data_IF_371495956593
#
_entry.id   IF_371495956593
#
_cell.length_a   1.000
_cell.length_b   1.000
_cell.length_c   1.000
_cell.angle_alpha   90.00
_cell.angle_beta   90.00
_cell.angle_gamma   90.00
#
_symmetry.space_group_name_H-M   'P 1'
#
loop_
_entity.id
_entity.type
_entity.pdbx_description
1 polymer ?
#
# COMPACT_ATOMS: atom_id res chain seq x y z
N UNK A 1 2.25 -26.03 -7.88
CA UNK A 1 1.93 -24.62 -7.76
C UNK A 1 0.62 -24.05 -6.87
N UNK A 2 -0.35 -24.52 -7.36
CA UNK A 2 -1.67 -23.73 -6.87
C UNK A 2 -1.42 -23.89 -4.86
N UNK A 3 -1.51 -25.12 -4.83
CA UNK A 3 -1.28 -25.25 -3.18
C UNK A 3 -0.16 -24.41 -2.33
N UNK A 4 0.44 -24.33 -3.08
CA UNK A 4 1.67 -23.49 -2.28
C UNK A 4 1.19 -21.78 -2.40
N UNK A 5 0.62 -21.87 -3.07
CA UNK A 5 0.13 -19.94 -3.66
C UNK A 5 -0.96 -19.70 -2.35
N UNK A 6 -1.36 -20.97 -2.29
CA UNK A 6 -3.22 -21.03 -1.70
C UNK A 6 -2.92 -21.02 -0.07
N UNK A 7 -1.56 -21.83 0.28
CA UNK A 7 -1.05 -21.70 1.65
C UNK A 7 -0.07 -20.48 2.00
N UNK A 8 0.81 -20.17 1.21
CA UNK A 8 0.99 -19.02 1.11
C UNK A 8 0.24 -17.54 1.87
N UNK A 9 -0.73 -17.57 0.70
CA UNK A 9 -1.82 -16.62 0.84
C UNK A 9 -2.83 -16.63 2.08
N UNK A 10 -2.94 -18.05 2.68
CA UNK A 10 -3.72 -18.39 3.98
C UNK A 10 -2.71 -17.45 5.07
N UNK A 11 -1.28 -18.19 4.82
CA UNK A 11 -0.05 -17.74 6.04
C UNK A 11 -0.41 -16.40 6.31
N UNK A 12 -0.27 -15.57 4.75
CA UNK A 12 -0.28 -13.98 4.98
C UNK A 12 -1.69 -12.94 5.61
N UNK A 13 -2.68 -13.80 5.24
CA UNK A 13 -4.06 -13.23 5.91
C UNK A 13 -3.43 -13.58 7.34
N UNK A 14 -3.42 -14.51 7.85
CA UNK A 14 -3.68 -14.63 9.50
C UNK A 14 -2.35 -13.96 9.64
N UNK A 15 -1.33 -13.61 9.26
CA UNK A 15 -0.33 -12.42 10.08
C UNK A 15 -0.73 -10.95 9.70
N UNK A 16 -1.87 -10.67 8.98
CA UNK A 16 -1.95 -9.49 8.54
C UNK A 16 -3.36 -9.21 9.81
N UNK A 17 -3.93 -10.31 9.88
CA UNK A 17 -5.29 -10.04 11.17
C UNK A 17 -4.56 -9.65 12.48
N UNK A 18 -3.31 -11.14 12.45
CA UNK A 18 -3.07 -10.67 13.81
C UNK A 18 -2.21 -9.56 14.37
N UNK A 19 -1.60 -9.23 13.31
CA UNK A 19 -0.90 -7.88 13.43
C UNK A 19 -1.54 -6.54 13.86
N UNK A 20 -1.94 -6.73 13.00
CA UNK A 20 -3.55 -5.56 13.09
C UNK A 20 -4.53 -5.83 14.66
N UNK A 21 -4.51 -7.07 15.07
CA UNK A 21 -5.37 -7.19 16.12
C UNK A 21 -4.58 -6.69 17.55
N UNK A 22 -2.82 -7.26 17.26
CA UNK A 22 -1.82 -6.56 18.31
C UNK A 22 -1.92 -5.56 18.26
N UNK A 23 -2.23 -4.54 17.08
CA UNK A 23 -1.91 -3.24 17.07
C UNK A 23 -0.48 -2.78 17.43
N UNK A 24 0.08 -1.12 17.66
CA UNK A 24 1.06 -0.82 18.54
C UNK A 24 2.50 -1.21 17.46
N UNK A 25 3.53 -1.40 18.47
CA UNK A 25 4.49 -1.51 18.10
C UNK A 25 4.57 -2.86 16.86
N UNK A 26 3.98 -3.79 17.13
CA UNK A 26 3.90 -5.05 16.65
C UNK A 26 3.54 -4.91 14.78
N UNK A 27 2.37 -3.70 15.13
CA UNK A 27 2.10 -3.61 13.65
C UNK A 27 2.48 -2.51 12.85
N UNK A 28 3.41 -1.83 13.94
CA UNK A 28 4.15 -0.82 13.66
C UNK A 28 6.03 -1.22 12.60
N UNK A 29 6.27 -2.26 13.18
CA UNK A 29 7.24 -3.57 12.60
C UNK A 29 6.85 -3.77 11.52
N UNK A 30 5.41 -4.58 11.83
CA UNK A 30 5.35 -5.58 10.24
C UNK A 30 4.73 -4.83 9.61
N UNK A 31 4.15 -3.18 9.01
CA UNK A 31 4.36 -1.99 8.06
C UNK A 31 5.67 -1.76 8.02
N UNK A 32 6.62 -1.17 8.33
CA UNK A 32 7.62 -1.11 8.46
C UNK A 32 8.57 -2.53 6.99
N UNK A 33 8.63 -3.06 7.96
CA UNK A 33 9.01 -4.08 7.06
C UNK A 33 8.37 -4.62 5.62
N UNK A 34 7.36 -4.21 5.76
CA UNK A 34 6.88 -4.88 4.28
C UNK A 34 6.68 -3.83 3.57
N UNK A 35 6.85 -2.30 4.07
CA UNK A 35 7.14 -1.09 3.04
C UNK A 35 8.51 -1.20 2.66
N UNK A 36 9.37 -1.63 3.40
CA UNK A 36 10.83 -1.84 2.53
C UNK A 36 11.01 -2.43 1.60
N UNK A 37 10.60 -4.25 1.79
CA UNK A 37 10.47 -4.78 1.05
C UNK A 37 9.55 -4.53 -0.31
N UNK A 38 8.40 -3.47 -0.48
CA UNK A 38 7.79 -3.73 -1.67
C UNK A 38 8.34 -2.43 -1.77
N UNK A 39 9.13 -1.07 -1.27
CA UNK A 39 10.00 -0.05 -1.88
C UNK A 39 11.32 -0.98 -2.62
N UNK A 40 12.18 -2.19 -2.29
CA UNK A 40 13.08 -2.98 -2.58
C UNK A 40 12.45 -3.16 -4.26
N UNK A 41 11.39 -4.20 -3.94
CA UNK A 41 10.36 -4.59 -5.45
C UNK A 41 10.57 -3.77 -6.23
N UNK A 42 10.01 -2.15 -6.08
CA UNK A 42 9.94 -1.52 -6.78
C UNK A 42 11.30 -1.19 -7.46
N UNK A 43 12.25 -0.66 -6.68
CA UNK A 43 13.70 -0.22 -7.03
C UNK A 43 14.00 -1.82 -8.13
N UNK A 44 13.77 -2.60 -8.03
CA UNK A 44 14.42 -3.30 -8.74
C UNK A 44 13.88 -3.47 -10.22
N UNK A 45 13.13 -3.21 -10.22
CA UNK A 45 12.67 -3.03 -11.39
C UNK A 45 13.29 -1.83 -12.26
N UNK A 46 13.99 -0.40 -12.14
CA UNK A 46 14.48 0.37 -12.85
C UNK A 46 15.94 -0.11 -11.77
N UNK A 47 16.21 -1.27 -11.50
CA UNK A 47 18.05 -1.45 -10.95
C UNK A 47 18.47 -0.42 -10.52
N UNK A 48 17.78 0.22 -9.01
CA UNK A 48 18.20 1.01 -8.45
C UNK A 48 18.29 0.68 -6.53
N UNK A 49 18.13 -0.41 -6.26
CA UNK A 49 17.35 -1.69 -4.65
C UNK A 49 19.23 -1.68 -4.33
N UNK A 50 20.43 -1.69 -4.88
CA UNK A 50 21.50 -1.41 -4.44
C UNK A 50 22.05 -0.13 -4.53
N UNK A 51 21.71 0.60 -4.92
CA UNK A 51 22.17 2.16 -5.57
C UNK A 51 22.34 2.96 -4.27
N UNK A 52 23.38 4.46 -4.39
CA UNK A 52 23.05 5.07 -3.71
C UNK A 52 22.06 5.62 -3.31
N UNK A 53 21.27 6.05 -4.84
CA UNK A 53 19.80 6.22 -5.02
C UNK A 53 19.00 5.82 -4.18
N UNK A 54 19.22 4.44 -4.46
CA UNK A 54 17.93 3.70 -3.86
C UNK A 54 17.97 3.71 -1.72
N UNK A 55 18.95 3.43 -1.71
CA UNK A 55 19.53 3.63 -0.67
C UNK A 55 19.01 5.04 0.38
N UNK A 56 18.88 6.11 -0.24
CA UNK A 56 18.61 7.23 0.07
C UNK A 56 17.06 6.93 0.55
N UNK A 57 16.45 6.36 -0.66
CA UNK A 57 14.83 6.08 -0.43
C UNK A 57 14.27 5.04 0.46
N UNK A 58 15.23 3.98 0.97
CA UNK A 58 15.57 3.09 2.02
C UNK A 58 15.26 4.27 3.61
N UNK A 59 16.80 5.16 3.67
CA UNK A 59 16.22 5.96 4.74
C UNK A 59 15.07 6.81 5.25
N UNK A 60 14.75 7.35 3.37
CA UNK A 60 13.27 7.86 4.00
C UNK A 60 12.23 7.06 4.44
N UNK A 61 12.21 5.56 4.03
CA UNK A 61 10.83 5.26 4.27
C UNK A 61 11.31 4.93 6.29
N UNK A 62 12.43 4.75 6.51
CA UNK A 62 12.40 4.20 7.77
C UNK A 62 12.28 5.90 8.70
N UNK A 63 12.85 6.61 7.97
CA UNK A 63 12.74 8.11 8.69
C UNK A 63 11.31 8.59 8.52
N UNK A 64 10.54 8.46 8.06
CA UNK A 64 9.14 8.88 7.31
C UNK A 64 8.20 7.93 9.07
N UNK A 65 8.61 6.60 8.93
CA UNK A 65 8.31 5.75 9.83
C UNK A 65 7.84 5.77 11.52
N UNK A 66 9.37 6.64 11.38
CA UNK A 66 9.97 7.21 12.87
C UNK A 66 8.96 8.48 13.20
N UNK A 67 8.66 9.29 11.96
CA UNK A 67 8.19 10.76 12.04
C UNK A 67 6.56 10.61 12.78
N UNK A 68 5.92 9.25 11.91
CA UNK A 68 4.11 9.38 12.34
C UNK A 68 4.39 8.53 13.46
N UNK A 69 5.29 7.38 13.95
CA UNK A 69 5.37 7.09 15.26
C UNK A 69 5.82 8.42 16.51
N UNK A 70 6.25 9.19 16.20
CA UNK A 70 7.01 10.56 16.98
C UNK A 70 5.27 11.31 16.99
N UNK A 71 4.13 10.84 16.26
CA UNK A 71 3.28 11.89 15.68
C UNK A 71 3.63 13.40 15.35
N UNK A 72 4.49 13.10 14.92
CA UNK A 72 5.10 14.75 14.44
C UNK A 72 4.72 15.24 12.49
N UNK A 73 3.06 14.87 12.81
CA UNK A 73 2.51 15.26 11.16
C UNK A 73 2.85 16.91 10.90
N UNK A 74 2.91 17.56 11.63
CA UNK A 74 3.57 19.24 11.35
C UNK A 74 4.77 19.10 10.32
N UNK A 75 5.70 18.20 10.63
CA UNK A 75 7.21 18.26 9.93
C UNK A 75 7.07 17.23 8.82
N UNK A 76 5.72 16.52 8.01
CA UNK A 76 5.88 15.49 7.18
C UNK A 76 5.96 16.54 5.84
N UNK A 77 5.93 17.85 5.72
CA UNK A 77 5.91 18.60 4.57
C UNK A 77 7.56 18.91 4.69
N UNK A 78 8.21 18.97 5.55
CA UNK A 78 9.31 19.32 5.94
C UNK A 78 10.68 18.00 5.38
N UNK A 79 10.23 16.65 5.66
CA UNK A 79 10.55 15.29 5.79
C UNK A 79 10.08 15.05 3.86
N UNK A 80 9.29 16.01 3.14
CA UNK A 80 8.69 15.53 1.74
C UNK A 80 10.07 16.50 0.94
N UNK A 81 10.27 17.29 1.77
CA UNK A 81 11.34 18.33 0.80
C UNK A 81 12.84 18.08 0.78
N UNK A 82 13.04 17.70 2.02
CA UNK A 82 14.25 17.11 2.86
C UNK A 82 14.60 15.81 1.81
N UNK A 83 13.47 14.89 1.45
CA UNK A 83 13.73 13.61 0.60
C UNK A 83 13.92 14.10 -0.52
N UNK A 84 13.42 14.95 -0.83
CA UNK A 84 13.85 15.52 -2.42
C UNK A 84 14.73 16.51 -2.99
N UNK A 85 15.35 16.65 -1.82
CA UNK A 85 16.68 17.37 -1.43
C UNK A 85 17.66 16.42 -2.11
N UNK A 86 17.57 15.30 -0.86
CA UNK A 86 18.64 14.34 -1.16
C UNK A 86 18.56 13.37 -2.11
N UNK A 87 17.93 12.96 -2.69
CA UNK A 87 17.47 12.55 -4.05
C UNK A 87 18.22 13.04 -5.35
N UNK A 88 17.68 14.55 -5.18
CA UNK A 88 18.29 15.12 -6.09
C UNK A 88 19.74 15.90 -6.27
N UNK A 89 20.32 15.56 -5.01
CA UNK A 89 21.53 15.35 -4.62
C UNK A 89 22.38 14.58 -5.34
N UNK A 90 22.05 13.37 -4.81
CA UNK A 90 22.57 12.41 -5.50
C UNK A 90 22.76 12.13 -6.69
N UNK A 91 21.77 12.61 -7.43
CA UNK A 91 21.56 12.49 -8.71
C UNK A 91 22.44 13.57 -8.94
N UNK A 92 22.61 14.64 -8.80
CA UNK A 92 23.74 15.89 -9.43
C UNK A 92 24.99 15.60 -9.26
N UNK A 93 25.45 14.68 -7.70
CA UNK A 93 26.50 14.49 -8.05
C UNK A 93 27.22 13.10 -8.76
N UNK A 94 26.24 12.31 -9.26
CA UNK A 94 26.48 11.01 -9.83
C UNK A 94 26.34 11.09 -10.63
N UNK A 95 25.86 12.31 -11.61
CA UNK A 95 25.93 12.36 -13.31
C UNK A 95 26.44 11.96 -14.00
N UNK A 96 26.57 11.64 -14.78
CA UNK A 96 25.48 10.97 -15.48
C UNK A 96 24.99 9.68 -15.89
N UNK A 97 25.08 8.84 -14.20
CA UNK A 97 24.83 7.33 -13.81
C UNK A 97 23.19 6.94 -13.55
N UNK A 98 22.95 8.06 -13.41
CA UNK A 98 21.40 7.84 -13.60
C UNK A 98 20.18 8.44 -14.31
N UNK A 99 18.91 8.36 -14.73
CA UNK A 99 18.09 8.19 -15.82
C UNK A 99 17.24 8.87 -14.82
N UNK A 100 16.61 10.06 -15.67
CA UNK A 100 15.04 10.85 -14.66
C UNK A 100 14.31 9.75 -14.04
N UNK A 101 13.97 8.69 -15.07
CA UNK A 101 13.26 7.59 -14.41
C UNK A 101 13.27 6.85 -12.83
N UNK A 102 14.65 6.68 -13.23
CA UNK A 102 15.26 6.03 -11.80
C UNK A 102 14.62 7.01 -10.78
N UNK A 103 15.14 8.36 -10.19
CA UNK A 103 15.59 9.31 -10.07
C UNK A 103 13.52 9.52 -9.50
N UNK A 104 12.93 10.01 -10.17
CA UNK A 104 11.23 9.85 -10.22
C UNK A 104 10.78 8.63 -9.22
N UNK A 105 11.43 7.45 -9.49
CA UNK A 105 11.05 5.84 -8.89
C UNK A 105 11.37 6.39 -7.55
N UNK A 106 12.97 6.26 -7.23
CA UNK A 106 13.15 6.32 -6.08
C UNK A 106 12.71 7.02 -5.43
N UNK A 107 12.25 8.60 -5.15
CA UNK A 107 11.14 9.34 -4.86
C UNK A 107 9.85 8.90 -4.75
N UNK A 108 9.18 8.67 -5.84
CA UNK A 108 7.53 8.03 -5.71
C UNK A 108 7.47 7.19 -5.31
N UNK A 109 8.97 6.15 -5.43
CA UNK A 109 8.66 4.60 -4.13
C UNK A 109 8.28 4.96 -2.79
N UNK A 110 8.57 5.91 -2.31
CA UNK A 110 8.76 6.46 -0.63
C UNK A 110 6.85 6.98 -0.33
N UNK A 111 6.59 7.67 -1.25
CA UNK A 111 5.11 7.75 -0.97
C UNK A 111 4.07 7.21 -1.87
N UNK A 112 3.98 6.40 -2.45
CA UNK A 112 3.60 5.16 -3.34
C UNK A 112 3.54 3.63 -2.44
N UNK A 113 4.14 3.44 -1.83
CA UNK A 113 4.19 2.20 -0.91
C UNK A 113 4.40 2.54 0.33
N UNK A 114 5.18 3.32 0.93
CA UNK A 114 5.63 3.14 2.55
C UNK A 114 4.42 4.58 3.11
N UNK A 115 4.33 5.35 2.52
CA UNK A 115 3.38 6.54 3.52
C UNK A 115 2.16 5.84 3.00
N UNK A 116 1.26 5.40 1.80
CA UNK A 116 0.02 4.81 1.83
C UNK A 116 -0.24 3.42 2.63
N UNK A 117 1.12 2.37 2.82
CA UNK A 117 0.90 1.45 4.00
C UNK A 117 0.67 1.76 5.05
N UNK A 118 1.32 3.09 5.64
CA UNK A 118 1.33 3.88 6.78
C UNK A 118 0.19 3.82 7.53
N UNK A 119 -0.71 4.48 6.42
CA UNK A 119 -2.27 4.86 6.97
C UNK A 119 -2.92 3.74 7.52
N UNK A 120 -2.94 2.34 7.52
CA UNK A 120 -3.22 0.99 8.18
C UNK A 120 -2.92 1.63 9.45
N UNK A 121 -1.57 1.84 10.04
CA UNK A 121 -1.11 2.05 11.50
C UNK A 121 -1.63 3.29 11.88
N UNK A 122 -2.01 4.65 10.73
CA UNK A 122 -2.11 5.55 11.40
C UNK A 122 -3.81 5.62 11.85
N UNK A 123 -4.15 4.70 10.76
CA UNK A 123 -6.09 4.48 11.31
C UNK A 123 -6.10 3.54 12.41
N UNK A 124 -5.04 2.53 12.51
CA UNK A 124 -5.70 2.13 14.18
C UNK A 124 -4.85 2.24 15.29
N UNK A 125 -4.61 3.80 15.12
CA UNK A 125 -4.48 4.56 16.21
C UNK A 125 -5.34 5.21 16.49
N UNK A 126 -6.67 5.45 15.98
CA UNK A 126 -7.56 6.40 16.04
C UNK A 126 -8.88 5.41 17.08
N UNK A 127 -9.63 6.53 17.80
CA UNK A 127 -10.52 5.80 18.21
C UNK A 127 -11.37 5.04 17.24
N UNK A 128 -11.44 3.49 17.91
CA UNK A 128 -12.38 2.93 17.21
C UNK A 128 -11.40 2.22 15.76
N UNK A 129 -10.42 2.86 16.08
CA UNK A 129 -9.09 2.38 15.05
C UNK A 129 -8.88 0.89 14.41
N UNK A 130 -9.30 -0.12 15.19
CA UNK A 130 -9.71 -1.39 15.05
C UNK A 130 -10.78 -1.64 13.62
N UNK A 131 -12.10 -0.85 14.37
CA UNK A 131 -13.08 -1.23 13.26
C UNK A 131 -12.93 -0.19 12.12
N UNK A 132 -11.91 0.63 12.31
CA UNK A 132 -12.12 1.37 11.19
C UNK A 132 -11.05 0.42 9.75
N UNK A 133 -9.89 -0.29 10.30
CA UNK A 133 -9.32 -0.85 9.59
C UNK A 133 -9.67 -1.80 9.03
N UNK A 134 -10.52 -2.59 9.81
CA UNK A 134 -11.42 -3.88 9.55
C UNK A 134 -12.48 -3.01 8.27
N UNK A 135 -13.30 -2.35 8.47
CA UNK A 135 -13.63 -1.63 7.40
C UNK A 135 -13.08 -1.50 5.92
N UNK A 136 -11.95 -1.02 6.34
CA UNK A 136 -11.03 -0.54 4.82
C UNK A 136 -10.66 -2.08 4.10
N UNK A 137 -10.30 -2.73 4.92
CA UNK A 137 -9.96 -4.71 4.85
C UNK A 137 -11.42 -4.78 3.76
N UNK A 138 -12.31 -4.64 4.87
CA UNK A 138 -14.01 -5.57 4.17
C UNK A 138 -14.30 -4.78 2.80
N UNK A 139 -14.26 -3.71 2.44
CA UNK A 139 -14.84 -3.02 1.85
C UNK A 139 -13.70 -3.06 0.18
N UNK A 140 -12.16 -3.05 0.79
CA UNK A 140 -11.37 -3.41 -0.59
C UNK A 140 -11.65 -4.87 -0.79
N UNK A 141 -11.69 -5.74 -0.02
CA UNK A 141 -11.89 -6.97 -0.52
C UNK A 141 -13.34 -7.68 -1.28
N UNK A 142 -14.26 -7.12 -0.49
CA UNK A 142 -15.64 -7.31 -0.80
C UNK A 142 -16.25 -6.19 -1.89
N UNK A 143 -15.49 -5.44 -2.38
CA UNK A 143 -14.83 -4.86 -4.00
C UNK A 143 -14.72 -5.90 -4.87
N UNK A 144 -13.47 -6.33 -4.44
CA UNK A 144 -12.78 -6.98 -5.38
C UNK A 144 -13.25 -8.50 -5.55
N UNK A 145 -14.20 -9.19 -4.49
CA UNK A 145 -15.04 -10.16 -4.96
C UNK A 145 -16.23 -9.95 -5.21
N UNK A 146 -17.04 -8.85 -5.00
CA UNK A 146 -18.31 -8.75 -5.63
C UNK A 146 -17.72 -8.01 -7.23
N UNK A 147 -17.11 -7.78 -7.39
CA UNK A 147 -16.60 -7.17 -8.91
C UNK A 147 -16.34 -8.49 -9.99
N UNK A 148 -15.79 -9.53 -9.08
CA UNK A 148 -15.57 -10.38 -9.65
C UNK A 148 -16.95 -11.25 -9.98
N UNK A 149 -17.79 -11.55 -9.15
CA UNK A 149 -18.53 -12.40 -9.19
C UNK A 149 -19.76 -11.64 -10.06
N UNK A 150 -20.22 -9.85 -9.64
CA UNK A 150 -20.74 -9.41 -10.90
C UNK A 150 -20.58 -10.04 -12.08
N UNK A 151 -19.00 -9.10 -12.29
CA UNK A 151 -18.53 -9.84 -13.55
C UNK A 151 -18.49 -10.77 -14.76
N UNK A 152 -18.58 -11.96 -14.03
CA UNK A 152 -18.85 -12.83 -14.35
C UNK A 152 -19.91 -13.83 -14.69
N UNK A 153 -20.88 -13.28 -14.02
CA UNK A 153 -22.60 -13.70 -13.65
C UNK A 153 -22.90 -12.82 -15.07
N UNK A 154 -22.87 -11.37 -15.12
CA UNK A 154 -23.59 -10.56 -16.31
C UNK A 154 -22.67 -9.57 -16.95
N UNK A 155 -21.67 -9.59 -16.50
CA UNK A 155 -20.61 -8.69 -17.42
C UNK A 155 -20.61 -8.95 -18.76
N UNK A 156 -20.90 -7.93 -19.83
CA UNK A 156 -20.64 -8.02 -20.60
C UNK A 156 -19.94 -6.94 -21.63
N UNK A 157 -19.75 -5.91 -21.33
CA UNK A 157 -18.38 -4.62 -21.70
C UNK A 157 -17.70 -4.59 -20.87
N UNK A 158 -16.83 -4.72 -21.86
CA UNK A 158 -15.09 -4.77 -21.51
C UNK A 158 -14.81 -3.51 -21.03
N UNK A 159 -14.37 -2.97 -19.71
CA UNK A 159 -13.73 -1.72 -19.01
C UNK A 159 -12.31 -1.15 -19.67
N UNK A 160 -11.27 -2.54 -20.03
CA UNK A 160 -10.33 -1.84 -20.50
C UNK A 160 -9.93 -3.15 -21.24
N UNK A 161 -9.88 -3.14 -22.64
CA UNK A 161 -9.62 -4.72 -23.15
C UNK A 161 -8.42 -4.75 -22.99
N UNK A 162 -7.46 -3.66 -23.36
CA UNK A 162 -6.04 -3.71 -23.85
C UNK A 162 -5.07 -4.10 -22.15
N UNK A 163 -5.33 -3.49 -21.14
CA UNK A 163 -5.09 -3.59 -20.22
C UNK A 163 -5.18 -4.27 -18.62
N UNK A 164 -6.49 -4.48 -18.92
CA UNK A 164 -7.15 -5.69 -18.39
C UNK A 164 -8.52 -6.67 -18.95
N UNK A 165 -8.32 -7.47 -19.98
CA UNK A 165 -9.11 -8.08 -20.65
C UNK A 165 -10.37 -8.95 -20.08
N UNK A 166 -9.99 -9.39 -18.69
CA UNK A 166 -11.35 -9.71 -18.32
C UNK A 166 -12.11 -9.26 -17.11
N UNK A 167 -11.78 -7.41 -16.99
CA UNK A 167 -12.84 -7.09 -16.10
C UNK A 167 -13.86 -6.12 -17.40
N UNK A 168 -15.01 -5.84 -16.79
CA UNK A 168 -16.15 -5.66 -16.68
C UNK A 168 -16.60 -4.84 -16.28
N UNK A 169 -17.42 -3.97 -17.31
CA UNK A 169 -18.35 -2.36 -16.11
C UNK A 169 -19.26 -2.68 -15.15
N UNK A 170 -20.37 -3.77 -15.53
CA UNK A 170 -20.81 -4.02 -14.54
C UNK A 170 -20.38 -4.88 -13.74
N UNK A 171 -18.96 -5.62 -13.49
CA UNK A 171 -18.65 -5.76 -12.52
C UNK A 171 -17.71 -4.69 -11.43
N UNK A 172 -17.60 -3.81 -12.37
CA UNK A 172 -17.04 -2.39 -11.52
C UNK A 172 -18.15 -2.07 -10.67
N UNK A 173 -19.61 -1.60 -11.03
CA UNK A 173 -20.12 -1.41 -10.76
C UNK A 173 -21.05 -2.43 -9.62
N UNK A 174 -20.63 -3.30 -9.61
CA UNK A 174 -21.20 -4.26 -8.66
C UNK A 174 -19.92 -4.33 -7.58
N UNK A 175 -19.38 -4.41 -7.66
CA UNK A 175 -18.14 -4.38 -6.34
C UNK A 175 -17.97 -2.91 -5.72
N UNK A 176 -18.48 -1.48 -6.40
CA UNK A 176 -18.94 -0.86 -5.79
C UNK A 176 -20.08 -0.63 -4.75
N UNK A 177 -20.90 -1.34 -5.40
CA UNK A 177 -22.53 -1.25 -4.64
C UNK A 177 -22.14 -2.67 -3.51
N UNK A 178 -21.04 -3.44 -4.08
CA UNK A 178 -21.05 -4.60 -3.08
C UNK A 178 -20.60 -3.82 -1.59
N UNK A 179 -19.33 -3.30 -1.99
CA UNK A 179 -18.52 -2.98 -0.82
C UNK A 179 -19.71 -1.81 -0.19
N UNK A 180 -20.01 -0.69 -0.42
CA UNK A 180 -21.44 -0.06 0.18
C UNK A 180 -22.18 -1.24 1.04
N UNK A 181 -22.72 -2.19 0.60
CA UNK A 181 -23.68 -2.73 1.28
C UNK A 181 -23.36 -3.21 2.45
N UNK A 182 -21.69 -3.80 1.90
CA UNK A 182 -20.92 -4.98 3.28
C UNK A 182 -20.77 -3.81 4.40
N UNK A 183 -20.39 -2.67 4.06
CA UNK A 183 -19.58 -1.38 4.68
C UNK A 183 -21.10 -1.05 5.88
N UNK A 184 -22.15 -1.18 4.91
CA UNK A 184 -23.65 -0.53 5.77
C UNK A 184 -23.39 -1.51 7.05
N UNK A 185 -23.64 -3.08 6.58
CA UNK A 185 -23.52 -4.38 7.27
C UNK A 185 -22.84 -4.57 8.69
N UNK A 186 -21.70 -4.29 7.85
CA UNK A 186 -20.54 -4.43 8.94
C UNK A 186 -20.30 -2.86 10.06
N UNK A 187 -21.04 -1.96 9.39
CA UNK A 187 -21.20 -0.52 10.68
C UNK A 187 -22.91 -1.12 11.66
N UNK A 188 -23.69 -1.54 10.97
CA UNK A 188 -24.57 -1.83 11.66
C UNK A 188 -24.56 -2.97 12.83
N UNK A 189 -23.54 -3.48 13.04
CA UNK A 189 -23.47 -5.34 13.53
C UNK A 189 -21.96 -4.60 14.24
N UNK A 190 -21.87 -3.49 14.90
CA UNK A 190 -20.29 -3.06 15.27
C UNK A 190 -20.88 -1.98 16.04
N UNK A 191 -22.29 -1.41 15.80
CA UNK A 191 -22.95 -0.41 17.16
C UNK A 191 -23.31 -1.01 18.06
#
# INVERSE_FOLDING_TARGET
MFKTRLLSGIVLVIIAFATIFLGGDVLFATLLIISLIGVSELYKVVKIEKAPLGIVGYIGVVAYYFLIRAQKKEDLMMFAIILLILVMAVYVFAFPKYVSEQVMTAYFGVFYVAIMLSYIYQTRLLKDGLFLVGLVFLCSWGCDTCAYCVGMLIGKHKMSPVLSPKKSIEGAVGGVVGAALLGVIYAAATQ
#
